data_IF_708150280649
#
_entry.id   IF_708150280649
#
_cell.length_a   1.000
_cell.length_b   1.000
_cell.length_c   1.000
_cell.angle_alpha   90.00
_cell.angle_beta   90.00
_cell.angle_gamma   90.00
#
_symmetry.space_group_name_H-M   'P 1'
#
loop_
_entity.id
_entity.type
_entity.pdbx_description
1 polymer ?
#
# COMPACT_ATOMS: atom_id res chain seq x y z
N UNK A 1 17.80 15.07 -4.80
CA UNK A 1 16.09 15.06 -4.12
C UNK A 1 16.01 13.83 -3.69
N UNK A 2 16.70 12.68 -3.91
CA UNK A 2 16.02 11.66 -2.73
C UNK A 2 16.75 11.42 -1.48
N UNK A 3 18.10 12.15 -1.54
CA UNK A 3 18.99 12.20 -0.22
C UNK A 3 18.31 13.16 0.81
N UNK A 4 17.16 14.46 0.37
CA UNK A 4 16.91 15.45 0.67
C UNK A 4 15.18 14.73 1.44
N UNK A 5 14.47 14.30 0.73
CA UNK A 5 13.25 13.04 1.10
C UNK A 5 13.69 12.23 1.75
N UNK A 6 14.54 11.38 1.94
CA UNK A 6 15.06 10.21 2.98
C UNK A 6 15.62 10.95 4.25
N UNK A 7 15.85 12.52 4.33
CA UNK A 7 16.42 13.12 5.35
C UNK A 7 14.99 13.67 6.09
N UNK A 8 14.04 14.17 5.33
CA UNK A 8 13.13 15.21 5.79
C UNK A 8 12.11 13.86 5.99
N UNK A 9 12.31 12.77 5.74
CA UNK A 9 11.44 11.27 6.03
C UNK A 9 11.83 10.81 7.84
N UNK A 10 13.40 10.86 7.49
CA UNK A 10 13.57 10.25 8.74
C UNK A 10 13.40 11.41 10.34
N UNK A 11 13.60 12.87 9.72
CA UNK A 11 13.40 13.46 10.70
C UNK A 11 11.83 14.16 10.69
N UNK A 12 11.01 13.46 10.27
CA UNK A 12 9.36 13.59 10.75
C UNK A 12 9.08 12.19 11.45
N UNK A 13 9.49 11.16 10.85
CA UNK A 13 9.61 9.91 11.62
C UNK A 13 9.97 10.36 13.23
N UNK A 14 10.96 10.42 13.37
CA UNK A 14 11.80 10.97 14.62
C UNK A 14 11.04 12.10 15.70
N UNK A 15 10.44 12.90 14.82
CA UNK A 15 9.32 14.23 15.33
C UNK A 15 8.09 13.24 15.69
N UNK A 16 7.81 12.46 15.14
CA UNK A 16 6.31 11.55 15.32
C UNK A 16 7.04 10.61 17.29
N UNK A 17 8.15 9.91 16.12
CA UNK A 17 8.56 9.73 17.78
C UNK A 17 8.45 9.84 19.03
N UNK A 18 9.20 10.91 18.93
CA UNK A 18 9.64 12.24 20.19
C UNK A 18 8.23 12.65 20.84
N UNK A 19 7.09 12.87 19.35
CA UNK A 19 5.89 12.95 20.04
C UNK A 19 5.28 11.87 21.04
N UNK A 20 5.23 10.99 20.11
CA UNK A 20 4.35 9.96 20.97
C UNK A 20 4.75 8.99 22.04
N UNK A 21 6.68 9.49 22.33
CA UNK A 21 7.08 8.80 23.74
C UNK A 21 6.58 10.00 24.68
N UNK A 22 6.29 11.58 24.15
CA UNK A 22 6.39 12.40 25.21
C UNK A 22 4.82 12.67 25.50
N UNK A 23 4.08 12.03 24.66
CA UNK A 23 2.35 12.16 24.86
C UNK A 23 2.08 10.78 26.14
N UNK A 24 2.88 9.56 25.81
CA UNK A 24 2.76 8.57 26.78
C UNK A 24 2.98 8.77 28.11
N UNK A 25 3.88 9.85 28.22
CA UNK A 25 4.68 10.42 29.46
C UNK A 25 3.81 11.05 30.54
N UNK A 26 3.21 11.86 29.73
CA UNK A 26 2.46 12.77 30.03
C UNK A 26 0.68 12.40 30.43
N UNK A 27 0.45 11.23 30.18
CA UNK A 27 -0.52 10.88 30.04
C UNK A 27 -1.10 9.49 30.39
N UNK A 28 -0.58 9.06 31.39
CA UNK A 28 -1.02 7.99 32.34
C UNK A 28 -2.39 7.28 32.71
N UNK A 29 -2.90 8.70 32.44
CA UNK A 29 -4.64 8.26 33.19
C UNK A 29 -5.18 7.11 32.25
N UNK A 30 -5.78 6.32 33.17
CA UNK A 30 -6.07 4.95 32.31
C UNK A 30 -7.55 5.15 32.36
N UNK A 31 -8.03 5.41 30.48
CA UNK A 31 -9.49 5.48 30.15
C UNK A 31 -9.98 4.19 29.87
N UNK A 32 -10.87 4.30 30.26
CA UNK A 32 -11.95 2.74 29.64
C UNK A 32 -12.88 3.28 28.21
N UNK A 33 -12.48 2.48 27.22
CA UNK A 33 -13.51 2.95 26.10
C UNK A 33 -14.63 1.83 26.09
N UNK A 34 -15.69 2.37 25.42
CA UNK A 34 -16.88 2.10 25.39
C UNK A 34 -17.08 2.12 23.43
N UNK A 35 -17.31 1.14 23.27
CA UNK A 35 -18.07 0.72 21.91
C UNK A 35 -19.01 -0.08 22.27
N UNK A 36 -20.38 0.16 21.42
CA UNK A 36 -21.55 -0.16 21.43
C UNK A 36 -21.81 -0.50 22.83
N UNK A 37 -22.10 -2.67 22.90
CA UNK A 37 -22.94 -2.94 24.66
C UNK A 37 -21.25 -3.36 24.86
N UNK A 38 -19.97 -3.00 24.52
CA UNK A 38 -18.36 -3.99 24.71
C UNK A 38 -18.33 -2.80 25.92
N UNK A 39 -17.13 -2.54 26.62
CA UNK A 39 -16.33 -1.84 27.08
C UNK A 39 -15.15 -2.44 27.59
N UNK A 40 -13.85 -1.54 26.92
CA UNK A 40 -12.86 -2.07 26.86
C UNK A 40 -12.10 -1.87 28.36
N UNK A 41 -11.25 -3.06 28.94
CA UNK A 41 -10.49 -2.50 30.26
C UNK A 41 -10.04 -1.39 30.18
N UNK A 42 -9.70 -0.43 31.27
CA UNK A 42 -8.90 0.55 31.66
C UNK A 42 -7.83 0.37 30.74
N UNK A 43 -7.45 1.19 29.67
CA UNK A 43 -5.80 1.68 29.55
C UNK A 43 -5.38 2.75 29.30
N UNK A 44 -3.90 3.41 29.61
CA UNK A 44 -3.36 4.34 29.46
C UNK A 44 -4.15 5.51 28.20
N UNK A 45 -4.61 6.01 28.21
CA UNK A 45 -5.66 7.03 27.02
C UNK A 45 -4.33 6.89 25.99
N UNK A 46 -2.89 7.22 26.43
CA UNK A 46 -1.53 7.03 25.25
C UNK A 46 -1.58 5.64 24.44
N UNK A 47 -2.24 4.88 24.52
CA UNK A 47 -2.13 3.57 24.15
C UNK A 47 -3.46 3.34 23.41
N UNK A 48 -4.28 4.04 23.49
CA UNK A 48 -5.61 4.19 22.26
C UNK A 48 -5.02 4.93 20.83
N UNK A 49 -4.57 6.08 22.03
CA UNK A 49 -4.31 7.07 20.35
C UNK A 49 -3.51 6.79 19.84
N UNK A 50 -2.36 6.00 20.14
CA UNK A 50 -1.25 5.55 19.30
C UNK A 50 -1.33 4.60 18.42
N UNK A 51 -2.33 3.66 19.14
CA UNK A 51 -2.69 2.39 18.38
C UNK A 51 -3.85 2.82 17.66
N UNK A 52 -4.59 3.80 17.72
CA UNK A 52 -5.47 4.08 16.56
C UNK A 52 -3.97 4.93 15.76
N UNK A 53 -3.43 5.62 16.05
CA UNK A 53 -2.86 6.46 14.98
C UNK A 53 -1.85 5.40 14.05
N UNK A 54 -1.14 4.50 15.03
CA UNK A 54 -0.31 3.19 13.91
C UNK A 54 -1.49 2.49 13.17
N UNK A 55 -2.79 1.63 13.25
CA UNK A 55 -3.75 1.32 12.76
C UNK A 55 -4.21 2.07 11.55
N UNK A 56 -4.42 3.47 11.43
CA UNK A 56 -4.58 4.63 10.45
C UNK A 56 -3.77 4.53 9.42
N UNK A 57 -2.58 4.74 10.07
CA UNK A 57 -1.32 5.40 9.45
C UNK A 57 -0.87 3.53 8.46
N UNK A 58 -0.63 2.71 9.16
CA UNK A 58 -0.19 1.03 8.68
C UNK A 58 -1.66 1.16 7.15
N UNK A 59 -2.88 1.60 7.53
CA UNK A 59 -4.16 1.23 6.40
C UNK A 59 -4.16 2.24 5.35
N UNK A 60 -3.39 3.26 5.85
CA UNK A 60 -3.45 4.33 4.84
C UNK A 60 -1.76 4.56 3.93
N UNK A 61 -1.09 3.48 4.31
CA UNK A 61 0.04 3.11 3.49
C UNK A 61 -0.42 1.78 3.15
N UNK A 62 -1.39 0.80 3.21
CA UNK A 62 -1.41 -0.13 2.91
C UNK A 62 -2.51 -0.15 1.23
N UNK A 63 -3.39 1.18 1.62
CA UNK A 63 -4.39 1.78 0.40
C UNK A 63 -3.61 3.04 -0.52
N UNK A 64 -2.34 3.81 0.38
CA UNK A 64 -2.07 4.52 -0.35
C UNK A 64 -0.52 3.92 -1.22
N UNK A 65 -0.03 3.29 -0.79
CA UNK A 65 1.00 2.24 -1.37
C UNK A 65 1.02 1.92 -3.37
N UNK A 66 0.28 2.36 -3.67
CA UNK A 66 -0.48 2.14 -4.83
C UNK A 66 -0.98 0.33 -5.11
N UNK A 67 -1.19 -0.48 -4.19
CA UNK A 67 -1.30 -1.62 -4.24
C UNK A 67 -2.52 -1.94 -5.36
N UNK A 68 -3.49 -1.34 -5.56
CA UNK A 68 -4.44 -1.64 -6.71
C UNK A 68 -3.71 -0.83 -7.86
N UNK A 69 -2.92 0.11 -7.21
CA UNK A 69 -2.28 0.44 -9.58
C UNK A 69 -1.76 -0.84 -9.68
N UNK A 70 -0.84 -1.41 -8.49
CA UNK A 70 0.20 -2.55 -8.74
C UNK A 70 -0.11 -3.63 -9.89
N UNK A 71 -1.64 -4.01 -8.99
CA UNK A 71 -2.28 -5.02 -9.47
C UNK A 71 -3.32 -4.56 -10.82
N UNK A 72 -3.78 -3.58 -11.06
CA UNK A 72 -4.36 -3.31 -12.23
C UNK A 72 -3.35 -3.31 -13.19
N UNK A 73 -1.90 -2.67 -13.21
CA UNK A 73 -0.46 -2.87 -13.92
C UNK A 73 -0.27 -4.09 -14.69
N UNK A 74 -0.22 -4.74 -13.91
CA UNK A 74 0.07 -5.96 -13.66
C UNK A 74 -1.51 -7.44 -14.76
N UNK A 75 -2.27 -6.82 -14.33
CA UNK A 75 -3.62 -7.20 -15.30
C UNK A 75 -3.43 -6.59 -16.64
N UNK A 76 -3.17 -5.56 -16.97
CA UNK A 76 -2.94 -4.83 -17.82
C UNK A 76 -1.78 -5.38 -18.70
N UNK A 77 -0.45 -5.57 -18.24
CA UNK A 77 0.60 -6.48 -18.52
C UNK A 77 0.10 -7.34 -19.56
N UNK A 78 -0.38 -8.42 -18.36
CA UNK A 78 -0.63 -9.95 -18.95
C UNK A 78 -1.70 -10.14 -19.97
N UNK A 79 -2.31 -8.64 -20.04
CA UNK A 79 -4.02 -8.66 -21.25
C UNK A 79 -2.71 -8.37 -22.45
N UNK A 80 -2.08 -7.44 -22.69
CA UNK A 80 -1.01 -6.77 -23.85
C UNK A 80 -0.49 -7.93 -24.38
N UNK A 81 0.74 -8.34 -23.20
CA UNK A 81 1.51 -9.89 -23.47
C UNK A 81 0.39 -10.93 -24.81
N UNK A 82 -1.07 -11.30 -23.82
CA UNK A 82 -1.50 -11.97 -24.82
C UNK A 82 -2.15 -11.55 -26.29
N UNK A 83 -2.54 -10.25 -26.41
CA UNK A 83 -2.51 -9.69 -27.74
C UNK A 83 -1.52 -9.69 -28.84
N UNK A 84 -0.11 -9.49 -28.16
CA UNK A 84 0.39 -9.51 -28.68
C UNK A 84 1.67 -10.87 -29.93
N UNK A 85 0.85 -11.86 -28.69
CA UNK A 85 1.06 -13.52 -28.86
C UNK A 85 -0.16 -14.07 -29.85
N UNK A 86 -1.02 -13.29 -29.84
CA UNK A 86 -1.98 -13.71 -30.85
C UNK A 86 -1.59 -12.77 -32.63
N UNK A 87 -1.47 -11.47 -32.33
CA UNK A 87 -0.93 -10.59 -33.44
C UNK A 87 0.24 -11.42 -34.20
N UNK A 88 1.32 -12.32 -33.29
CA UNK A 88 2.37 -12.79 -33.90
C UNK A 88 2.00 -14.03 -34.31
N UNK A 89 1.05 -14.35 -33.90
CA UNK A 89 0.40 -16.12 -34.30
C UNK A 89 0.03 -15.80 -35.87
N UNK A 90 -0.81 -14.92 -35.53
CA UNK A 90 -1.89 -14.78 -36.93
C UNK A 90 -1.06 -14.17 -38.55
N UNK A 91 0.53 -13.39 -37.67
CA UNK A 91 1.21 -12.80 -38.92
C UNK A 91 1.79 -14.28 -39.29
N UNK A 92 2.74 -15.17 -38.32
CA UNK A 92 2.99 -16.37 -38.96
C UNK A 92 2.09 -17.15 -39.87
N UNK A 93 0.72 -17.53 -39.38
CA UNK A 93 -0.27 -18.08 -40.54
C UNK A 93 0.01 -18.06 -41.65
N UNK A 94 -0.09 -16.00 -41.60
CA UNK A 94 -0.41 -15.42 -43.03
C UNK A 94 0.73 -15.63 -44.13
N UNK A 95 2.01 -15.75 -43.20
CA UNK A 95 2.86 -15.85 -44.15
C UNK A 95 3.54 -17.27 -44.49
N UNK A 96 2.83 -18.36 -43.57
CA UNK A 96 2.72 -19.70 -43.89
C UNK A 96 1.54 -19.81 -45.40
N UNK A 97 0.43 -19.65 -45.22
CA UNK A 97 -0.48 -19.71 -45.98
C UNK A 97 -0.01 -19.05 -47.25
N UNK A 98 0.57 -18.07 -47.37
CA UNK A 98 0.81 -17.12 -48.64
C UNK A 98 2.87 -17.93 -49.12
N UNK A 99 3.36 -18.72 -48.10
CA UNK A 99 4.08 -19.43 -48.97
C UNK A 99 4.15 -21.30 -49.70
N UNK A 100 2.78 -21.51 -49.06
CA UNK A 100 2.17 -22.62 -49.89
C UNK A 100 1.32 -22.41 -50.88
N UNK A 101 0.87 -21.19 -51.24
CA UNK A 101 0.19 -20.55 -52.42
C UNK A 101 1.14 -20.54 -54.00
N UNK A 102 2.56 -20.42 -53.31
CA UNK A 102 3.40 -20.19 -54.79
C UNK A 102 4.23 -21.19 -54.74
N UNK A 103 3.71 -22.88 -54.29
CA UNK A 103 3.95 -24.09 -54.50
C UNK A 103 3.12 -24.67 -55.32
#
# INVERSE_FOLDING_TARGET
>A
MRNLSNLLSGFFLLSVFITAITFTYFNTESVSISFGTRVFSPRPVSAWIIGAFVFGGALGLLLGLNFFYQLKLRAKLKRLTKELENARREVKQLRKLSLRDIE
#
